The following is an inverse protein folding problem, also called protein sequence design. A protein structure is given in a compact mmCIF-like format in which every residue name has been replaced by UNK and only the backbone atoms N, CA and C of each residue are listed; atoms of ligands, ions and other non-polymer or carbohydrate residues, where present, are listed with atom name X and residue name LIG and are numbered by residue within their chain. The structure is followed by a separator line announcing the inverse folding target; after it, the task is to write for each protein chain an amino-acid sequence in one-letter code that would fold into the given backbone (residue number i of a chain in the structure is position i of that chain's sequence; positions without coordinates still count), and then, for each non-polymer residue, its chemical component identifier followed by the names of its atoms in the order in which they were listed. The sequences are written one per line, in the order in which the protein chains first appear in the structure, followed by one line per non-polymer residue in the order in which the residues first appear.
data_IF_054951706282
#
_entry.id   IF_054951706282
#
_cell.length_a   1.000
_cell.length_b   1.000
_cell.length_c   1.000
_cell.angle_alpha   90.00
_cell.angle_beta   90.00
_cell.angle_gamma   90.00
#
_symmetry.space_group_name_H-M   'P 1'
#
loop_
_entity.id
_entity.type
_entity.pdbx_description
1 polymer ?
#
# COMPACT_ATOMS: atom_id res chain seq x y z
N UNK A 1 -19.56 18.41 -20.96
CA UNK A 1 -19.51 16.85 -19.77
C UNK A 1 -18.85 17.08 -18.87
N UNK A 2 -20.02 16.79 -18.15
CA UNK A 2 -19.32 16.48 -16.09
C UNK A 2 -19.11 14.88 -15.96
N UNK A 3 -17.84 14.82 -16.07
CA UNK A 3 -17.15 13.39 -15.41
C UNK A 3 -18.18 12.60 -14.43
N UNK A 4 -18.73 11.96 -15.07
CA UNK A 4 -19.47 10.57 -14.19
C UNK A 4 -18.74 10.11 -12.65
N UNK A 5 -18.93 10.60 -11.68
CA UNK A 5 -18.24 10.21 -10.61
C UNK A 5 -18.77 8.55 -10.16
N UNK A 6 -17.72 8.03 -10.15
CA UNK A 6 -17.58 6.16 -9.31
C UNK A 6 -17.63 6.45 -8.12
N UNK A 7 -18.35 5.89 -7.83
CA UNK A 7 -18.26 5.68 -6.04
C UNK A 7 -17.87 3.53 -5.91
N UNK A 8 -16.88 3.92 -5.87
CA UNK A 8 -16.18 1.96 -6.09
C UNK A 8 -16.40 1.89 -4.27
N UNK A 9 -16.86 0.95 -3.51
CA UNK A 9 -16.59 0.37 -2.13
C UNK A 9 -16.50 -0.95 -2.26
N UNK A 10 -15.00 -1.18 -1.58
CA UNK A 10 -14.27 -2.40 -1.13
C UNK A 10 -15.03 -2.57 -0.41
N UNK A 11 -15.44 -3.97 0.10
CA UNK A 11 -15.99 -4.64 1.01
C UNK A 11 -15.42 -6.28 1.53
N UNK A 12 -15.76 -6.86 2.41
CA UNK A 12 -15.91 -8.35 2.56
C UNK A 12 -16.85 -9.09 1.72
N UNK A 13 -17.48 -8.38 1.32
CA UNK A 13 -18.22 -8.96 -0.01
C UNK A 13 -18.28 -8.54 -1.37
N UNK A 14 -17.13 -8.18 -1.83
CA UNK A 14 -16.74 -7.79 -2.84
C UNK A 14 -16.90 -6.62 -3.12
N UNK A 15 -16.57 -5.83 -4.85
CA UNK A 15 -16.40 -4.89 -5.47
C UNK A 15 -17.89 -4.04 -6.03
N UNK A 16 -18.31 -2.95 -4.95
CA UNK A 16 -19.33 -2.63 -5.03
C UNK A 16 -18.82 -1.07 -6.13
N UNK A 17 -19.85 -0.84 -7.15
CA UNK A 17 -19.68 -0.19 -7.76
C UNK A 17 -21.07 0.74 -8.43
N UNK A 18 -21.26 2.07 -8.06
CA UNK A 18 -22.50 2.55 -8.46
C UNK A 18 -22.39 3.68 -9.18
N UNK A 19 -23.41 3.53 -9.99
CA UNK A 19 -23.11 4.44 -11.86
C UNK A 19 -24.70 4.64 -12.05
N UNK A 20 -25.09 5.99 -12.07
CA UNK A 20 -26.12 6.56 -12.53
C UNK A 20 -27.30 6.05 -11.82
N UNK A 21 -27.37 5.81 -10.05
CA UNK A 21 -28.31 5.52 -9.67
C UNK A 21 -28.66 3.72 -10.01
N UNK A 22 -27.38 2.79 -10.44
CA UNK A 22 -27.42 1.90 -10.80
C UNK A 22 -26.56 1.04 -10.33
N UNK A 23 -26.46 0.11 -9.19
CA UNK A 23 -25.76 -0.84 -8.44
C UNK A 23 -25.07 -2.33 -9.01
N UNK A 24 -24.14 -2.41 -9.20
CA UNK A 24 -23.24 -3.82 -9.40
C UNK A 24 -22.31 -4.42 -8.72
N UNK A 25 -22.13 -5.04 -8.50
CA UNK A 25 -21.17 -6.27 -7.59
C UNK A 25 -20.77 -7.17 -8.08
N UNK A 26 -19.43 -7.23 -7.85
CA UNK A 26 -18.40 -8.05 -8.08
C UNK A 26 -17.76 -9.38 -7.33
N UNK A 27 -18.78 -10.23 -6.94
CA UNK A 27 -17.84 -11.34 -6.08
C UNK A 27 -17.93 -12.53 -6.40
N UNK A 28 -18.16 -13.80 -5.76
CA UNK A 28 -18.15 -15.06 -5.72
C UNK A 28 -19.35 -15.71 -6.53
N UNK A 29 -20.45 -14.61 -6.13
CA UNK A 29 -21.83 -15.07 -6.88
C UNK A 29 -21.78 -14.60 -8.26
N UNK A 30 -21.23 -13.45 -8.69
CA UNK A 30 -20.90 -13.09 -10.01
C UNK A 30 -19.66 -13.74 -11.00
N UNK A 31 -19.05 -14.48 -10.38
CA UNK A 31 -17.71 -15.57 -11.04
C UNK A 31 -16.76 -14.75 -10.40
N UNK A 32 -16.35 -14.01 -9.80
CA UNK A 32 -15.14 -13.51 -9.27
C UNK A 32 -14.15 -14.52 -7.78
N UNK A 33 -13.07 -14.76 -7.68
CA UNK A 33 -12.39 -15.78 -6.87
C UNK A 33 -12.32 -15.44 -5.41
N UNK A 34 -12.71 -14.39 -4.89
CA UNK A 34 -12.58 -14.02 -3.86
C UNK A 34 -13.87 -12.26 -3.02
N UNK A 35 -14.60 -12.81 -2.40
CA UNK A 35 -15.24 -11.32 -1.85
C UNK A 35 -14.16 -10.63 -0.80
N UNK A 36 -12.98 -10.71 -0.94
CA UNK A 36 -12.40 -9.53 0.50
C UNK A 36 -11.21 -9.15 -0.98
N UNK A 37 -11.54 -7.57 -0.93
CA UNK A 37 -11.13 -6.87 -1.58
C UNK A 37 -10.42 -5.69 -0.87
N UNK A 38 -9.13 -5.78 -1.16
CA UNK A 38 -7.94 -5.26 0.07
C UNK A 38 -7.29 -4.00 -0.40
N UNK A 39 -7.36 -3.77 -2.03
CA UNK A 39 -7.09 -2.79 -2.50
C UNK A 39 -7.65 -2.61 -4.05
N UNK A 40 -7.77 -0.78 -4.47
CA UNK A 40 -8.33 -0.57 -5.86
C UNK A 40 -7.37 0.24 -6.16
N UNK A 41 -6.63 0.31 -7.68
CA UNK A 41 -6.61 1.63 -8.49
C UNK A 41 -6.75 1.29 -9.73
N UNK A 42 -7.05 2.20 -10.32
CA UNK A 42 -7.75 2.99 -11.60
C UNK A 42 -6.09 3.34 -12.20
N UNK A 43 -6.07 2.89 -13.76
CA UNK A 43 -5.10 3.06 -14.57
C UNK A 43 -5.39 3.83 -15.61
N UNK A 44 -4.39 5.06 -16.17
CA UNK A 44 -4.70 5.44 -17.19
C UNK A 44 -5.61 5.67 -18.42
N UNK A 45 -5.74 4.37 -18.62
CA UNK A 45 -6.77 3.85 -19.46
C UNK A 45 -8.06 3.53 -19.00
N UNK A 46 -8.33 3.71 -17.98
CA UNK A 46 -9.55 3.64 -17.30
C UNK A 46 -10.35 2.44 -16.75
N UNK A 47 -9.32 1.26 -16.78
CA UNK A 47 -9.42 0.45 -16.30
C UNK A 47 -8.52 0.22 -14.92
N UNK A 48 -9.50 -0.91 -14.06
CA UNK A 48 -8.64 -0.96 -12.47
C UNK A 48 -7.86 -2.22 -11.97
N UNK A 49 -6.82 -1.84 -11.03
CA UNK A 49 -6.38 -3.37 -10.16
C UNK A 49 -6.90 -3.29 -9.54
N UNK A 50 -7.16 -4.59 -8.80
CA UNK A 50 -7.83 -5.00 -7.27
C UNK A 50 -6.93 -5.93 -6.59
N UNK A 51 -6.76 -5.87 -5.51
CA UNK A 51 -5.92 -6.62 -4.49
C UNK A 51 -6.87 -7.28 -4.14
N UNK A 52 -6.96 -8.36 -4.05
CA UNK A 52 -7.82 -9.48 -3.05
C UNK A 52 -7.33 -9.94 -2.16
N UNK A 53 -7.92 -11.06 -0.81
CA UNK A 53 -7.13 -11.66 -0.20
C UNK A 53 -6.76 -13.03 -0.08
N UNK A 54 -6.71 -13.61 -1.18
CA UNK A 54 -6.86 -15.10 -1.49
C UNK A 54 -6.51 -15.43 -3.39
N UNK A 55 -6.96 -14.51 -3.69
CA UNK A 55 -7.22 -14.80 -5.24
C UNK A 55 -6.06 -14.16 -6.25
N UNK A 56 -4.85 -13.05 -5.18
CA UNK A 56 -4.10 -12.43 -6.16
C UNK A 56 -4.42 -11.21 -6.42
N UNK A 57 -4.49 -10.65 -7.59
CA UNK A 57 -5.32 -9.41 -8.12
C UNK A 57 -5.44 -9.46 -9.60
N UNK A 58 -6.44 -8.65 -10.05
CA UNK A 58 -7.27 -9.15 -11.11
C UNK A 58 -7.14 -7.38 -11.61
N UNK A 59 -7.13 -7.20 -13.73
CA UNK A 59 -6.93 -6.17 -14.17
C UNK A 59 -8.41 -5.96 -14.53
N UNK A 60 -9.58 -5.21 -14.32
CA UNK A 60 -11.18 -5.42 -14.76
C UNK A 60 -11.38 -3.86 -15.48
N UNK A 61 -12.06 -4.26 -16.10
CA UNK A 61 -12.84 -2.96 -16.83
C UNK A 61 -13.97 -2.40 -16.03
N UNK A 62 -14.33 -1.09 -16.42
CA UNK A 62 -15.49 -0.23 -15.28
C UNK A 62 -16.95 -1.63 -15.19
N UNK A 63 -17.16 -2.30 -16.25
CA UNK A 63 -17.87 -3.31 -15.93
C UNK A 63 -17.62 -4.60 -15.67
N UNK A 64 -16.27 -4.56 -14.82
CA UNK A 64 -16.15 -5.91 -14.13
C UNK A 64 -15.63 -6.62 -14.83
N UNK A 65 -15.01 -6.73 -16.29
CA UNK A 65 -14.81 -7.73 -17.60
C UNK A 65 -13.73 -7.65 -16.93
N UNK A 66 -13.02 -9.08 -16.63
CA UNK A 66 -11.28 -9.33 -16.49
C UNK A 66 -10.47 -9.16 -17.73
N UNK A 67 -9.64 -7.90 -17.61
CA UNK A 67 -8.48 -8.49 -18.55
C UNK A 67 -7.62 -9.30 -18.29
N UNK A 68 -7.15 -9.54 -17.26
CA UNK A 68 -6.12 -9.59 -16.50
C UNK A 68 -6.34 -10.06 -15.00
N UNK A 69 -5.81 -11.67 -14.53
CA UNK A 69 -5.56 -12.16 -13.39
C UNK A 69 -4.31 -12.54 -13.30
N UNK A 70 -3.34 -12.36 -12.15
CA UNK A 70 -2.31 -12.60 -11.76
C UNK A 70 -2.29 -13.14 -9.97
N UNK A 71 -1.43 -14.32 -9.94
CA UNK A 71 -1.66 -15.03 -8.94
C UNK A 71 -0.76 -15.97 -8.84
N UNK A 72 0.12 -16.86 -7.80
CA UNK A 72 0.88 -17.69 -7.93
C UNK A 72 0.87 -18.83 -8.88
N UNK A 73 -0.14 -18.97 -9.78
CA UNK A 73 0.70 -19.99 -10.74
C UNK A 73 0.87 -19.44 -12.11
N UNK A 74 0.39 -17.86 -12.52
CA UNK A 74 0.92 -16.96 -12.82
C UNK A 74 2.22 -16.17 -12.55
N UNK A 75 2.94 -16.85 -11.69
CA UNK A 75 4.32 -16.00 -10.98
C UNK A 75 3.93 -14.91 -10.03
N UNK A 76 2.90 -14.49 -9.35
CA UNK A 76 2.90 -13.58 -8.17
C UNK A 76 3.13 -14.47 -7.06
N UNK A 77 4.03 -13.21 -6.20
CA UNK A 77 4.89 -13.55 -5.34
C UNK A 77 3.53 -14.74 -3.92
N UNK A 78 2.49 -13.73 -3.89
CA UNK A 78 1.68 -14.24 -3.20
C UNK A 78 -0.05 -14.22 -3.33
N UNK A 79 -0.58 -14.75 -3.45
CA UNK A 79 -1.77 -14.71 -3.35
C UNK A 79 -3.11 -13.51 -2.20
N UNK A 80 -2.11 -13.68 -1.44
CA UNK A 80 -2.42 -12.51 0.17
C UNK A 80 -1.53 -11.19 -0.44
N UNK A 81 -2.79 -10.99 -1.05
CA UNK A 81 -2.31 -9.29 -1.91
C UNK A 81 -2.99 -8.19 -0.47
N UNK A 82 -1.88 -7.25 -0.33
CA UNK A 82 -2.51 -6.20 1.04
C UNK A 82 -2.98 -5.12 0.47
N UNK A 83 -2.18 -4.74 -1.04
CA UNK A 83 -1.89 -3.29 -1.10
C UNK A 83 -1.99 -3.30 -2.74
N UNK A 84 -2.76 -2.83 -3.87
CA UNK A 84 -1.73 -2.33 -4.93
C UNK A 84 -1.91 -0.79 -4.83
N UNK A 85 -1.34 -0.57 -5.49
CA UNK A 85 -0.49 1.63 -5.90
C UNK A 85 0.05 1.37 -7.23
N UNK A 86 -0.60 2.35 -8.06
CA UNK A 86 0.07 3.11 -9.30
C UNK A 86 1.15 4.13 -8.85
N UNK A 87 2.19 3.47 -9.50
CA UNK A 87 3.59 4.22 -10.00
C UNK A 87 3.33 5.71 -10.59
N UNK A 88 3.92 6.33 -11.06
CA UNK A 88 4.50 7.52 -11.92
C UNK A 88 4.57 6.80 -12.93
N UNK A 89 5.07 6.10 -13.43
CA UNK A 89 5.13 5.59 -14.94
C UNK A 89 5.09 4.79 -15.53
N UNK A 90 3.63 4.29 -14.83
CA UNK A 90 2.13 3.55 -15.30
C UNK A 90 2.23 1.99 -15.02
N UNK A 91 3.55 1.64 -13.58
CA UNK A 91 3.73 0.86 -12.70
C UNK A 91 2.43 -0.02 -12.08
N UNK A 92 2.46 -1.15 -11.96
CA UNK A 92 1.53 -1.46 -10.40
C UNK A 92 2.75 -2.20 -9.70
N UNK A 93 2.84 -1.06 -8.61
CA UNK A 93 3.13 -2.20 -7.23
C UNK A 93 2.27 -2.53 -6.53
N UNK A 94 2.67 -4.34 -5.80
CA UNK A 94 1.48 -4.98 -5.17
C UNK A 94 2.31 -5.37 -4.20
N UNK A 95 1.89 -5.10 -2.49
CA UNK A 95 2.48 -5.50 -1.59
C UNK A 95 1.72 -7.08 -1.25
N UNK A 96 2.77 -8.09 -1.13
CA UNK A 96 1.53 -9.53 -0.74
C UNK A 96 2.65 -9.95 0.36
N UNK A 97 1.89 -11.14 1.04
CA UNK A 97 2.30 -11.93 2.09
C UNK A 97 3.94 -12.33 1.97
N UNK A 98 4.59 -12.36 0.55
CA UNK A 98 5.99 -13.07 0.08
C UNK A 98 6.86 -11.84 -0.74
N UNK A 99 6.42 -10.50 -0.49
CA UNK A 99 7.18 -9.77 -0.93
C UNK A 99 6.02 -8.38 -1.58
N UNK A 100 7.11 -7.51 -2.21
CA UNK A 100 6.41 -6.76 -3.86
C UNK A 100 6.56 -7.09 -4.82
N UNK A 101 5.80 -7.27 -5.91
CA UNK A 101 5.72 -7.49 -7.15
C UNK A 101 5.48 -6.32 -7.96
N UNK A 102 6.30 -6.07 -9.22
CA UNK A 102 5.89 -4.87 -9.96
C UNK A 102 5.38 -5.64 -11.54
N UNK A 103 4.55 -4.91 -11.44
CA UNK A 103 3.80 -5.56 -12.80
C UNK A 103 3.94 -3.93 -14.03
N UNK A 104 4.07 -4.33 -15.03
CA UNK A 104 4.09 -3.61 -16.59
C UNK A 104 3.08 -4.04 -17.10
N UNK A 105 2.18 -2.98 -17.85
CA UNK A 105 1.03 -3.80 -18.78
C UNK A 105 0.57 -4.83 -17.64
N UNK A 106 0.30 -6.24 -18.55
CA UNK A 106 -0.37 -7.46 -17.14
C UNK A 106 1.11 -8.27 -16.98
N UNK A 107 2.09 -8.23 -17.24
CA UNK A 107 2.84 -8.73 -16.72
C UNK A 107 3.92 -8.56 -15.61
N UNK A 108 4.72 -9.32 -14.53
CA UNK A 108 5.21 -8.88 -13.30
C UNK A 108 6.61 -8.92 -13.81
N UNK A 109 7.51 -8.06 -13.97
CA UNK A 109 8.73 -7.43 -14.33
C UNK A 109 9.37 -7.68 -13.30
N UNK A 110 9.37 -6.99 -12.33
CA UNK A 110 10.70 -7.21 -10.92
C UNK A 110 9.69 -7.65 -9.60
N UNK A 111 10.50 -8.73 -8.76
CA UNK A 111 10.44 -9.11 -7.50
C UNK A 111 10.95 -7.87 -6.32
N UNK A 112 10.54 -7.91 -5.13
CA UNK A 112 11.58 -7.48 -3.74
C UNK A 112 11.35 -8.74 -2.54
N UNK A 113 11.73 -9.04 -2.06
CA UNK A 113 11.74 -9.95 -1.16
C UNK A 113 13.12 -10.07 0.03
N UNK A 114 13.43 -10.81 1.04
CA UNK A 114 14.62 -10.63 1.56
C UNK A 114 15.41 -11.59 1.01
N UNK A 115 15.67 -12.31 0.29
CA UNK A 115 16.35 -12.57 -0.41
C UNK A 115 16.91 -12.07 -1.47
N UNK A 116 16.37 -10.54 -2.14
CA UNK A 116 16.42 -9.31 -2.65
C UNK A 116 17.32 -8.43 -1.62
N UNK A 117 16.95 -8.34 -0.15
CA UNK A 117 17.42 -7.24 0.24
C UNK A 117 16.69 -6.86 1.49
N UNK A 118 14.97 -6.72 1.24
CA UNK A 118 13.96 -6.52 2.26
C UNK A 118 14.40 -6.76 3.34
N UNK A 119 13.60 -6.03 4.10
CA UNK A 119 14.28 -6.52 5.68
C UNK A 119 12.92 -7.63 6.33
N UNK A 120 12.10 -7.17 5.40
CA UNK A 120 10.93 -8.44 5.32
C UNK A 120 9.54 -8.89 4.63
N UNK A 121 9.00 -10.42 4.34
CA UNK A 121 8.60 -10.60 3.42
C UNK A 121 7.37 -10.34 3.24
N UNK A 122 6.63 -10.14 4.55
CA UNK A 122 5.06 -9.28 4.69
C UNK A 122 5.39 -7.81 4.80
N UNK A 123 4.75 -7.77 3.52
CA UNK A 123 5.11 -6.17 3.04
C UNK A 123 2.82 -5.60 3.05
N UNK A 124 3.25 -4.45 4.10
CA UNK A 124 2.08 -4.11 4.22
C UNK A 124 1.60 -2.89 3.05
N UNK A 125 2.55 -2.07 2.81
CA UNK A 125 2.25 -0.99 2.00
C UNK A 125 3.80 -0.42 1.54
N UNK A 126 3.33 0.43 0.06
CA UNK A 126 4.25 0.68 -0.78
C UNK A 126 4.15 2.36 -1.17
N UNK A 127 4.81 3.02 -0.85
CA UNK A 127 4.74 4.23 -1.38
C UNK A 127 5.89 4.89 -1.85
N UNK A 128 5.95 5.60 -3.05
CA UNK A 128 6.45 5.91 -4.07
C UNK A 128 6.73 7.58 -3.86
N UNK A 129 7.71 7.88 -3.69
CA UNK A 129 8.24 9.13 -3.23
C UNK A 129 7.90 10.67 -3.96
N UNK A 130 8.23 11.35 -4.62
CA UNK A 130 8.63 12.74 -5.83
C UNK A 130 9.82 12.32 -6.61
N UNK A 131 11.27 11.17 -5.67
CA UNK A 131 12.58 11.30 -6.35
C UNK A 131 12.41 9.71 -6.73
N UNK A 132 11.21 9.22 -7.07
CA UNK A 132 10.81 7.89 -7.30
C UNK A 132 11.72 6.88 -6.38
N UNK A 133 11.86 6.89 -5.11
CA UNK A 133 12.48 5.97 -4.07
C UNK A 133 10.90 5.33 -3.85
N UNK A 134 11.20 4.09 -3.54
CA UNK A 134 10.39 3.25 -2.72
C UNK A 134 10.59 3.15 -1.34
N UNK A 135 9.67 3.37 -0.32
CA UNK A 135 9.36 3.27 1.12
C UNK A 135 8.44 2.05 1.06
N UNK A 136 8.88 0.70 1.99
CA UNK A 136 8.23 -0.24 1.93
C UNK A 136 8.15 -0.59 3.44
N UNK A 137 6.78 -0.46 4.15
CA UNK A 137 5.95 -1.13 5.01
C UNK A 137 6.12 -2.37 5.15
N UNK A 138 6.71 -3.05 6.45
CA UNK A 138 6.58 -4.21 6.33
C UNK A 138 6.48 -4.42 8.03
N UNK A 139 6.36 -6.01 8.24
CA UNK A 139 6.26 -6.33 9.52
C UNK A 139 7.46 -6.35 10.28
N UNK A 140 8.50 -6.26 9.90
CA UNK A 140 9.84 -5.90 10.38
C UNK A 140 10.95 -4.86 10.12
N UNK A 141 10.52 -3.47 9.92
CA UNK A 141 10.58 -2.42 9.79
C UNK A 141 10.27 -1.59 8.26
N UNK A 142 11.11 -0.60 8.05
CA UNK A 142 10.97 0.39 6.91
C UNK A 142 11.88 -0.41 6.02
N UNK A 143 11.76 -0.78 4.55
CA UNK A 143 12.75 -0.56 3.98
C UNK A 143 12.83 0.34 2.76
N UNK A 144 13.60 0.82 2.25
CA UNK A 144 13.48 2.13 1.35
C UNK A 144 14.41 1.63 -0.19
N UNK A 145 14.10 0.86 -1.40
CA UNK A 145 14.48 0.99 -2.34
C UNK A 145 14.79 2.53 -3.58
N UNK A 146 15.87 2.61 -3.46
CA UNK A 146 16.60 4.25 -4.04
C UNK A 146 17.69 3.17 -5.41
N UNK A 147 16.95 2.78 -6.84
CA UNK A 147 17.53 2.11 -8.06
C UNK A 147 18.11 0.76 -7.63
N UNK A 148 18.98 0.17 -7.50
CA UNK A 148 19.57 -1.16 -7.25
C UNK A 148 19.56 -1.36 -5.67
N UNK A 149 19.73 -0.01 -5.10
CA UNK A 149 19.90 -0.51 -3.54
C UNK A 149 18.75 -0.78 -2.70
N UNK A 150 19.05 -1.55 -1.54
CA UNK A 150 17.53 -1.61 -0.48
C UNK A 150 18.76 -1.10 0.70
N UNK A 151 18.16 -0.22 1.60
CA UNK A 151 18.37 -0.02 2.91
C UNK A 151 17.30 -0.05 3.75
N UNK A 152 17.38 -0.29 5.24
CA UNK A 152 16.74 -1.00 5.94
C UNK A 152 16.78 -0.05 7.49
N UNK A 153 15.63 -0.19 7.64
CA UNK A 153 15.31 0.91 9.10
C UNK A 153 14.58 0.11 10.24
N UNK A 154 14.99 -0.21 11.31
CA UNK A 154 14.49 -1.09 12.48
C UNK A 154 14.52 0.05 13.89
N UNK A 155 14.33 -1.18 14.72
CA UNK A 155 14.38 -0.45 16.25
C UNK A 155 15.98 -0.42 16.76
N UNK A 156 17.07 -1.44 15.44
CA UNK A 156 18.77 -1.07 15.83
C UNK A 156 18.97 -0.24 15.64
N UNK A 157 18.43 0.47 14.48
CA UNK A 157 18.59 1.60 13.67
C UNK A 157 18.11 3.33 14.46
N UNK A 158 17.15 3.12 15.01
CA UNK A 158 16.87 4.10 15.74
C UNK A 158 15.00 3.98 15.45
N UNK A 159 14.38 3.44 15.06
CA UNK A 159 12.96 3.28 14.61
C UNK A 159 12.39 2.92 16.37
N UNK A 160 11.14 3.99 16.59
CA UNK A 160 10.54 3.14 17.95
C UNK A 160 9.82 2.18 17.64
N UNK A 161 9.56 1.40 16.50
CA UNK A 161 8.99 0.13 16.40
C UNK A 161 8.86 -0.31 14.96
N UNK A 162 9.10 -1.60 14.97
CA UNK A 162 9.69 -2.64 13.65
C UNK A 162 8.25 -3.08 12.95
N UNK A 163 7.10 -2.75 13.69
CA UNK A 163 5.84 -3.19 12.60
C UNK A 163 5.41 -1.98 12.13
N UNK A 164 5.59 -1.69 10.87
CA UNK A 164 4.92 -0.80 10.19
C UNK A 164 4.08 -0.90 9.16
N UNK A 165 3.02 -0.46 8.98
CA UNK A 165 1.36 -1.11 8.66
C UNK A 165 0.92 -0.11 7.27
N UNK A 166 1.92 1.32 7.09
CA UNK A 166 1.74 2.43 5.92
C UNK A 166 2.95 3.49 6.04
N UNK A 167 3.37 4.06 5.57
CA UNK A 167 4.02 4.61 5.06
C UNK A 167 3.12 6.25 4.19
N UNK A 168 3.57 7.45 4.86
CA UNK A 168 2.64 8.63 4.09
C UNK A 168 3.40 9.82 4.22
N UNK A 169 4.04 10.22 3.20
CA UNK A 169 4.85 11.70 3.45
C UNK A 169 3.80 12.90 3.27
N UNK A 170 4.40 13.76 4.30
CA UNK A 170 3.76 15.50 4.29
C UNK A 170 4.48 16.43 3.47
N UNK A 171 3.99 17.90 3.33
CA UNK A 171 4.47 18.74 2.21
C UNK A 171 5.62 18.94 3.03
N UNK A 172 5.93 18.52 4.19
CA UNK A 172 7.21 19.53 5.19
C UNK A 172 8.18 18.18 4.85
N UNK A 173 8.01 16.97 4.05
CA UNK A 173 9.37 16.27 4.18
C UNK A 173 9.37 15.23 5.28
N UNK A 174 7.80 15.11 6.35
CA UNK A 174 7.92 13.90 7.34
C UNK A 174 7.26 12.66 6.46
N UNK A 175 7.76 11.61 7.41
CA UNK A 175 7.63 10.22 6.61
C UNK A 175 6.30 10.21 7.90
N UNK A 176 5.33 9.79 8.06
CA UNK A 176 4.33 9.31 9.00
C UNK A 176 4.37 7.79 8.74
N UNK A 177 4.62 7.15 9.93
CA UNK A 177 4.73 5.61 9.73
C UNK A 177 3.71 4.93 10.83
N UNK A 178 2.68 4.37 10.85
CA UNK A 178 1.40 4.16 11.55
C UNK A 178 1.87 2.46 12.22
N UNK A 179 2.03 2.01 13.20
CA UNK A 179 2.72 1.23 14.01
C UNK A 179 1.73 0.29 14.82
N UNK A 180 1.86 -0.40 15.68
CA UNK A 180 1.17 -1.36 16.55
C UNK A 180 1.30 0.03 18.13
N UNK A 181 2.03 0.45 18.22
CA UNK A 181 2.18 1.37 19.51
C UNK A 181 1.64 2.97 19.38
N UNK A 182 1.09 3.32 18.30
CA UNK A 182 1.42 4.80 17.97
C UNK A 182 1.41 4.91 16.46
N UNK A 183 1.83 6.11 16.34
CA UNK A 183 2.55 6.66 14.80
C UNK A 183 3.49 7.53 15.24
N UNK A 184 4.95 6.85 14.29
CA UNK A 184 6.34 7.85 14.10
C UNK A 184 6.41 8.45 13.06
N UNK A 185 6.95 9.68 13.47
CA UNK A 185 6.87 10.55 12.62
C UNK A 185 8.48 11.17 12.74
N UNK A 186 9.38 10.80 11.25
CA UNK A 186 10.68 11.03 11.28
C UNK A 186 10.71 11.96 9.62
N UNK A 187 12.04 12.58 9.87
CA UNK A 187 11.85 13.49 8.40
C UNK A 187 12.98 12.68 7.59
N UNK A 188 12.15 12.24 6.15
CA UNK A 188 12.39 11.71 5.19
C UNK A 188 14.42 11.97 4.96
N UNK A 189 14.86 13.28 4.92
CA UNK A 189 15.72 13.71 4.53
C UNK A 189 16.84 12.90 5.71
N UNK A 190 15.98 12.67 6.73
CA UNK A 190 17.37 11.83 7.81
C UNK A 190 17.08 10.52 7.14
N UNK A 191 16.56 9.28 7.02
CA UNK A 191 16.51 8.06 6.40
C UNK A 191 17.12 8.37 5.21
N UNK A 192 17.31 9.06 4.16
CA UNK A 192 18.38 9.32 3.51
C UNK A 192 19.55 9.51 3.32
N UNK A 193 19.79 10.83 4.65
CA UNK A 193 20.55 10.36 4.63
C UNK A 193 22.10 9.30 5.55
N UNK A 194 20.74 8.40 6.62
CA UNK A 194 21.29 7.36 7.26
C UNK A 194 21.49 5.95 5.71
N UNK A 195 20.83 6.35 4.71
CA UNK A 195 21.21 4.96 3.59
C UNK A 195 22.05 5.73 2.98
N UNK A 196 23.16 7.08 3.49
CA UNK A 196 24.26 7.17 2.52
C UNK A 196 25.20 7.37 2.99
N UNK A 197 25.35 6.51 4.87
CA UNK A 197 26.17 6.98 5.40
C UNK A 197 26.28 8.12 5.95
N UNK A 198 25.37 9.12 5.75
CA UNK A 198 25.98 10.71 6.48
C UNK A 198 25.60 10.73 7.83
N UNK A 199 24.92 9.68 8.56
CA UNK A 199 24.55 10.33 10.04
C UNK A 199 24.53 8.71 10.45
N UNK A 200 24.64 8.42 11.40
CA UNK A 200 24.51 7.23 12.21
C UNK A 200 23.16 7.26 12.88
N UNK A 201 22.48 8.16 13.05
CA UNK A 201 21.30 8.09 14.20
C UNK A 201 19.79 8.68 13.20
N UNK A 202 19.17 7.57 13.63
CA UNK A 202 17.84 8.20 13.00
C UNK A 202 16.76 8.39 14.26
N UNK A 203 16.49 9.63 14.11
CA UNK A 203 15.42 10.22 15.58
C UNK A 203 13.60 10.10 15.09
N UNK A 204 12.92 9.26 15.46
CA UNK A 204 11.64 9.04 15.34
C UNK A 204 10.78 10.14 16.55
N UNK A 205 9.97 10.49 16.17
CA UNK A 205 8.49 11.09 17.19
C UNK A 205 7.64 9.95 16.77
N UNK A 206 7.48 9.37 18.40
CA UNK A 206 5.91 8.74 18.50
C UNK A 206 5.17 9.70 18.99
N UNK A 207 3.68 9.52 18.23
CA UNK A 207 2.45 9.69 18.84
C UNK A 207 1.83 8.41 19.61
N UNK A 208 0.73 8.73 20.27
CA UNK A 208 0.11 7.62 21.00
C UNK A 208 -1.20 7.99 22.16
N UNK A 209 -1.44 7.10 22.72
CA UNK A 209 -2.79 7.66 23.48
C UNK A 209 -2.33 9.02 24.12
N UNK A 210 -1.05 8.79 25.28
CA UNK A 210 -0.46 10.11 25.57
C UNK A 210 -0.85 11.49 25.28
N UNK A 211 -0.86 11.62 23.72
CA UNK A 211 -0.85 12.33 22.75
C UNK A 211 -2.37 13.13 22.61
N UNK A 212 -3.21 12.68 22.95
CA UNK A 212 -4.73 12.49 22.75
C UNK A 212 -5.18 11.28 21.31
N UNK A 213 -4.86 10.22 21.31
CA UNK A 213 -4.93 9.30 20.47
C UNK A 213 -6.55 8.55 21.31
N UNK A 214 -7.70 7.88 20.16
CA UNK A 214 -8.32 7.49 20.88
C UNK A 214 -8.07 6.02 20.87
N UNK A 215 -7.33 5.03 20.22
CA UNK A 215 -6.69 4.09 20.32
C UNK A 215 -5.23 3.78 20.10
N UNK A 216 -4.66 2.69 20.21
CA UNK A 216 -3.64 2.38 19.77
C UNK A 216 -3.03 1.52 18.56
N UNK A 217 -4.09 1.27 17.62
CA UNK A 217 -4.02 0.28 16.76
C UNK A 217 -4.77 0.95 15.46
N UNK A 218 -3.81 2.02 14.64
CA UNK A 218 -4.20 2.43 13.19
C UNK A 218 -3.95 1.62 12.31
N UNK A 219 -4.45 0.84 11.99
CA UNK A 219 -4.03 -0.61 11.11
C UNK A 219 -5.10 -0.12 9.80
N UNK A 220 -4.74 0.46 9.06
CA UNK A 220 -5.92 0.63 7.88
C UNK A 220 -4.84 0.54 6.87
N UNK A 221 -5.54 -0.99 6.42
CA UNK A 221 -5.25 -1.51 5.43
C UNK A 221 -5.95 -0.79 3.88
N UNK A 222 -6.23 0.14 3.88
CA UNK A 222 -6.80 1.11 2.52
C UNK A 222 -6.09 2.45 3.29
N UNK A 223 -5.77 3.30 1.78
CA UNK A 223 -5.46 4.73 1.81
C UNK A 223 -5.52 5.60 2.75
N UNK A 224 -5.23 6.45 3.23
CA UNK A 224 -5.75 7.49 4.04
C UNK A 224 -5.85 8.37 2.30
N UNK A 225 -7.44 8.79 2.42
CA UNK A 225 -7.59 9.92 1.57
C UNK A 225 -7.20 11.21 1.54
N UNK A 226 -6.32 11.52 0.98
CA UNK A 226 -5.97 12.95 1.46
C UNK A 226 -6.77 13.84 0.90
N UNK A 227 -7.91 14.36 1.50
CA UNK A 227 -8.44 15.71 1.04
C UNK A 227 -8.42 16.93 0.17
N UNK A 228 -8.69 17.61 -0.40
CA UNK A 228 -8.08 19.08 -1.07
C UNK A 228 -7.68 19.93 -0.12
N UNK A 229 -7.88 19.88 1.18
CA UNK A 229 -8.23 20.61 2.02
C UNK A 229 -7.38 20.37 2.99
N UNK A 230 -6.31 20.31 3.78
CA UNK A 230 -5.11 19.73 4.88
C UNK A 230 -6.10 19.05 5.70
N UNK A 231 -6.86 17.95 5.50
CA UNK A 231 -7.47 17.30 6.64
C UNK A 231 -7.07 15.93 5.90
N UNK A 232 -6.26 15.05 7.12
CA UNK A 232 -6.45 13.80 6.98
C UNK A 232 -7.09 12.83 7.96
N UNK A 233 -8.34 12.06 6.31
CA UNK A 233 -8.89 10.75 7.02
C UNK A 233 -8.38 9.67 6.89
N UNK A 234 -7.59 9.45 8.26
CA UNK A 234 -7.34 7.96 8.31
C UNK A 234 -8.27 6.99 8.23
N UNK A 235 -8.30 6.00 7.12
CA UNK A 235 -9.82 5.53 7.03
C UNK A 235 -9.59 4.01 7.35
N UNK A 236 -10.16 3.95 8.72
CA UNK A 236 -10.35 3.03 9.55
C UNK A 236 -10.99 2.08 9.13
N UNK A 237 -10.85 0.80 8.85
CA UNK A 237 -11.71 -0.46 9.08
C UNK A 237 -11.72 -1.08 10.60
N UNK A 238 -12.95 -0.71 10.53
CA UNK A 238 -13.28 -1.46 12.47
C UNK A 238 -13.40 -2.51 12.11
N UNK A 239 -12.28 -3.69 12.73
CA UNK A 239 -12.66 -5.02 13.27
C UNK A 239 -13.81 -5.06 14.57
N UNK A 240 -14.52 -5.43 14.24
CA UNK A 240 -15.80 -5.96 15.08
C UNK A 240 -15.01 -6.82 15.78
#
# INVERSE_FOLDING_TARGET
MTAKKIHGVCSYHGLLRISNGTEKILNTNTGFNDNTIRGIVENDDGTYWVATNQSGIYRITEDFDVITHLNTTTGLSSNFVLTVVKGKTGEIYTATKNGLDIIQGNKIVKRYNVGNGLIEDMVFNIYQDADNILWIATIGGLSMVKGDQITNFNKKDGLLDDKIFDVIEDSLGYMWLPTINGILRIEKRLLVQYSENKTDNIFSVSYGKSDGMHDQQYVGASKALKLKERQYCLKYIIRN
#
